data_IF_827745148672
#
_entry.id   IF_827745148672
#
_cell.length_a   1.000
_cell.length_b   1.000
_cell.length_c   1.000
_cell.angle_alpha   90.00
_cell.angle_beta   90.00
_cell.angle_gamma   90.00
#
_symmetry.space_group_name_H-M   'P 1'
#
loop_
_entity.id
_entity.type
_entity.pdbx_description
1 polymer ?
#
# COMPACT_ATOMS: atom_id res chain seq x y z
N UNK A 1 -39.99 -80.75 -29.01
CA UNK A 1 -38.72 -81.14 -29.53
C UNK A 1 -38.10 -79.81 -28.46
N UNK A 2 -37.85 -80.07 -27.48
CA UNK A 2 -37.14 -79.46 -26.38
C UNK A 2 -35.97 -78.62 -26.94
N UNK A 3 -35.62 -77.68 -26.52
CA UNK A 3 -34.42 -76.70 -27.07
C UNK A 3 -33.77 -76.28 -25.22
N UNK A 4 -32.74 -75.71 -25.02
CA UNK A 4 -32.16 -75.68 -23.80
C UNK A 4 -31.63 -74.08 -23.88
N UNK A 5 -32.09 -73.45 -23.51
CA UNK A 5 -31.72 -71.80 -23.11
C UNK A 5 -30.89 -71.66 -21.94
N UNK A 6 -29.46 -71.61 -22.04
CA UNK A 6 -28.43 -71.35 -21.20
C UNK A 6 -28.32 -69.58 -20.64
N UNK A 7 -28.47 -70.31 -19.19
CA UNK A 7 -28.05 -69.10 -18.73
C UNK A 7 -26.69 -68.53 -18.65
N UNK A 8 -26.55 -67.16 -18.57
CA UNK A 8 -25.06 -66.65 -18.76
C UNK A 8 -25.33 -64.82 -19.02
N UNK A 9 -25.73 -64.08 -17.85
CA UNK A 9 -25.88 -62.59 -17.66
C UNK A 9 -25.79 -62.47 -16.20
N UNK A 10 -24.47 -61.75 -15.74
CA UNK A 10 -24.66 -61.23 -14.29
C UNK A 10 -23.27 -60.89 -13.86
N UNK A 11 -22.15 -60.17 -14.20
CA UNK A 11 -21.06 -59.55 -13.46
C UNK A 11 -20.30 -58.51 -14.71
N UNK A 12 -20.98 -57.71 -14.49
CA UNK A 12 -20.19 -56.37 -15.09
C UNK A 12 -21.18 -55.17 -14.67
N UNK A 13 -20.70 -54.54 -12.80
CA UNK A 13 -21.44 -53.98 -12.62
C UNK A 13 -20.57 -53.10 -10.99
N UNK A 14 -19.47 -53.44 -11.09
CA UNK A 14 -18.85 -52.89 -9.62
C UNK A 14 -17.49 -52.07 -10.17
N UNK A 15 -16.73 -51.20 -11.00
CA UNK A 15 -15.72 -50.28 -11.17
C UNK A 15 -15.80 -48.92 -11.81
N UNK A 16 -17.04 -48.50 -11.10
CA UNK A 16 -17.14 -47.09 -11.51
C UNK A 16 -16.89 -46.13 -10.26
N UNK A 17 -16.43 -46.15 -9.25
CA UNK A 17 -16.78 -44.68 -7.91
C UNK A 17 -15.26 -44.73 -7.45
N UNK A 18 -14.36 -44.60 -7.80
CA UNK A 18 -12.49 -43.90 -7.78
C UNK A 18 -12.04 -43.47 -8.17
N UNK A 19 -12.96 -42.29 -8.52
CA UNK A 19 -11.71 -41.48 -9.54
C UNK A 19 -12.29 -39.76 -9.36
N UNK A 20 -13.07 -39.62 -8.04
CA UNK A 20 -13.83 -38.24 -7.58
C UNK A 20 -13.52 -37.69 -6.67
N UNK A 21 -12.00 -37.59 -5.91
CA UNK A 21 -11.31 -37.51 -4.62
C UNK A 21 -10.32 -36.64 -4.35
N UNK A 22 -9.41 -36.49 -5.63
CA UNK A 22 -7.88 -35.95 -4.93
C UNK A 22 -7.96 -34.15 -5.52
N UNK A 23 -8.67 -33.59 -5.87
CA UNK A 23 -8.67 -32.55 -6.00
C UNK A 23 -8.80 -31.36 -5.13
N UNK A 24 -9.90 -31.84 -4.15
CA UNK A 24 -10.27 -31.02 -3.33
C UNK A 24 -9.56 -31.05 -2.20
N UNK A 25 -8.34 -32.10 -1.67
CA UNK A 25 -7.36 -31.93 -0.66
C UNK A 25 -6.54 -30.52 -0.65
N UNK A 26 -6.09 -30.55 -1.66
CA UNK A 26 -5.19 -29.47 -1.74
C UNK A 26 -5.69 -28.09 -1.75
N UNK A 27 -7.10 -28.08 -1.78
CA UNK A 27 -7.88 -26.93 -1.79
C UNK A 27 -7.92 -26.22 -0.08
N UNK A 28 -7.91 -26.77 0.41
CA UNK A 28 -8.36 -27.15 2.07
C UNK A 28 -6.75 -26.40 2.83
N UNK A 29 -5.76 -26.66 2.23
CA UNK A 29 -5.11 -26.19 3.34
C UNK A 29 -4.51 -25.18 2.56
N UNK A 30 -5.00 -24.22 1.81
CA UNK A 30 -4.27 -22.53 1.44
C UNK A 30 -4.76 -21.51 1.92
N UNK A 31 -4.29 -20.02 1.98
CA UNK A 31 -4.91 -18.93 2.99
C UNK A 31 -4.76 -18.23 1.31
N UNK A 32 -6.23 -17.84 1.09
CA UNK A 32 -6.31 -16.77 0.25
C UNK A 32 -6.23 -15.52 0.38
N UNK A 33 -5.33 -15.39 -0.83
CA UNK A 33 -5.23 -13.23 -0.04
C UNK A 33 -5.43 -12.83 -1.88
N UNK A 34 -6.25 -12.10 -1.91
CA UNK A 34 -6.79 -11.17 -3.03
C UNK A 34 -5.94 -10.32 -3.39
N UNK A 35 -5.37 -10.07 -4.81
CA UNK A 35 -4.41 -8.45 -5.00
C UNK A 35 -5.55 -7.54 -5.88
N UNK A 36 -5.88 -6.93 -5.49
CA UNK A 36 -6.96 -5.80 -6.51
C UNK A 36 -5.72 -4.82 -7.22
N UNK A 37 -6.15 -4.87 -8.55
CA UNK A 37 -4.51 -4.00 -9.78
C UNK A 37 -5.73 -3.35 -10.43
N UNK A 38 -4.56 -2.57 -11.21
CA UNK A 38 -4.93 -1.61 -11.93
C UNK A 38 -3.83 -1.34 -13.37
N UNK A 39 -3.49 -2.79 -13.61
CA UNK A 39 -2.34 -3.07 -15.31
C UNK A 39 -2.49 -2.27 -15.95
N UNK A 40 -3.64 -1.95 -16.63
CA UNK A 40 -4.61 -0.94 -17.41
C UNK A 40 -5.26 0.12 -17.26
N UNK A 41 -5.03 1.32 -18.43
CA UNK A 41 -5.33 2.45 -18.05
C UNK A 41 -4.15 3.66 -17.51
N UNK A 42 -4.74 5.08 -17.65
CA UNK A 42 -3.65 5.72 -16.78
C UNK A 42 -3.45 5.69 -15.61
N UNK A 43 -3.63 4.85 -14.99
CA UNK A 43 -2.75 4.84 -13.69
C UNK A 43 -1.93 3.00 -13.82
N UNK A 44 -1.88 2.35 -14.64
CA UNK A 44 -1.07 1.76 -15.00
C UNK A 44 0.91 1.79 -14.80
N UNK A 45 1.42 2.97 -14.94
CA UNK A 45 2.80 3.14 -14.63
C UNK A 45 3.23 3.08 -13.15
N UNK A 46 2.22 3.09 -12.18
CA UNK A 46 1.92 2.76 -10.92
C UNK A 46 1.39 1.72 -10.25
N UNK A 47 0.29 0.94 -11.16
CA UNK A 47 -0.32 -0.80 -10.85
C UNK A 47 0.56 -1.55 -11.42
N UNK A 48 1.32 -1.25 -12.27
CA UNK A 48 2.18 -3.04 -12.53
C UNK A 48 2.89 -2.85 -11.69
N UNK A 49 4.21 -2.13 -11.17
CA UNK A 49 5.31 -2.65 -10.01
C UNK A 49 4.81 -2.91 -9.01
N UNK A 50 3.51 -2.70 -8.54
CA UNK A 50 2.66 -2.74 -7.32
C UNK A 50 2.18 -4.39 -7.33
N UNK A 51 1.58 -4.33 -8.32
CA UNK A 51 0.97 -5.76 -8.71
C UNK A 51 2.26 -6.86 -8.96
N UNK A 52 3.35 -6.55 -9.92
CA UNK A 52 4.30 -7.43 -9.45
C UNK A 52 5.15 -7.62 -8.74
N UNK A 53 5.27 -6.72 -7.86
CA UNK A 53 5.79 -6.85 -6.10
C UNK A 53 4.96 -7.80 -5.26
N UNK A 54 3.74 -7.50 -5.07
CA UNK A 54 2.69 -8.47 -4.51
C UNK A 54 3.08 -10.04 -5.13
N UNK A 55 2.38 -10.22 -6.42
CA UNK A 55 3.12 -11.30 -6.55
C UNK A 55 3.94 -12.06 -6.37
N UNK A 56 5.21 -11.61 -6.81
CA UNK A 56 6.81 -11.87 -6.73
C UNK A 56 6.58 -12.49 -5.43
N UNK A 57 6.63 -11.39 -4.25
CA UNK A 57 6.47 -12.22 -2.44
C UNK A 57 5.34 -12.89 -1.98
N UNK A 58 4.45 -13.22 -2.88
CA UNK A 58 3.71 -14.12 -2.18
C UNK A 58 4.18 -15.89 -3.19
N UNK A 59 4.82 -15.18 -3.97
CA UNK A 59 5.43 -16.72 -4.92
C UNK A 59 6.69 -17.03 -4.27
N UNK A 60 7.65 -16.05 -3.70
CA UNK A 60 8.72 -16.44 -3.06
C UNK A 60 8.65 -16.90 -1.78
N UNK A 61 7.37 -16.55 -0.46
CA UNK A 61 7.38 -17.30 0.09
C UNK A 61 6.39 -18.80 0.35
N UNK A 62 5.44 -19.05 -1.08
CA UNK A 62 5.43 -20.35 -1.30
C UNK A 62 6.55 -21.40 -1.83
N UNK A 63 7.17 -20.62 -2.20
CA UNK A 63 8.51 -21.28 -3.42
C UNK A 63 9.79 -21.29 -2.00
N UNK A 64 10.68 -20.41 -1.31
CA UNK A 64 11.35 -20.52 -0.56
C UNK A 64 11.13 -21.22 1.06
N UNK A 65 9.39 -20.80 1.52
CA UNK A 65 9.51 -20.86 3.21
C UNK A 65 8.54 -22.19 2.95
N UNK A 66 7.34 -22.70 1.59
CA UNK A 66 6.72 -23.57 1.83
C UNK A 66 5.60 -23.31 2.14
N UNK A 67 5.09 -22.03 2.02
CA UNK A 67 3.90 -21.07 2.85
C UNK A 67 3.92 -20.49 4.04
N UNK A 68 3.27 -19.54 4.41
CA UNK A 68 2.83 -19.34 6.07
C UNK A 68 3.14 -20.23 6.56
N UNK A 69 3.82 -21.00 7.97
CA UNK A 69 4.04 -21.96 8.29
C UNK A 69 3.85 -23.10 8.15
N UNK A 70 3.71 -23.34 6.61
CA UNK A 70 3.55 -24.78 5.78
C UNK A 70 2.18 -24.55 5.21
N UNK A 71 1.37 -23.40 5.37
CA UNK A 71 -0.12 -23.36 4.43
C UNK A 71 0.17 -22.37 3.31
N UNK A 72 0.20 -22.80 2.05
CA UNK A 72 0.27 -22.20 0.79
C UNK A 72 -0.60 -21.03 0.79
N UNK A 73 -0.69 -19.71 -0.42
CA UNK A 73 -0.72 -18.40 -0.30
C UNK A 73 -1.25 -19.28 -1.82
N UNK A 74 -3.00 -18.81 -1.96
CA UNK A 74 -3.46 -18.81 -2.97
C UNK A 74 -3.28 -17.17 -3.11
N UNK A 75 -3.29 -17.04 -4.46
CA UNK A 75 -3.12 -15.09 -4.77
C UNK A 75 -4.23 -15.48 -6.06
N UNK A 76 -5.05 -14.62 -6.27
CA UNK A 76 -5.78 -13.79 -7.41
C UNK A 76 -5.80 -12.73 -7.41
N UNK A 77 -5.67 -11.78 -8.79
CA UNK A 77 -5.76 -10.73 -9.23
C UNK A 77 -7.07 -10.22 -9.20
N UNK A 78 -7.63 -9.35 -9.16
CA UNK A 78 -8.57 -8.72 -9.97
C UNK A 78 -8.49 -7.15 -10.22
N UNK A 79 -8.32 -7.04 -11.26
CA UNK A 79 -8.13 -5.69 -12.20
C UNK A 79 -9.62 -4.86 -11.96
N UNK A 80 -8.70 -3.68 -11.51
CA UNK A 80 -10.27 -2.82 -11.46
C UNK A 80 -9.79 -1.00 -12.08
N UNK A 81 -9.13 -0.97 -13.09
CA UNK A 81 -8.14 -0.04 -13.48
C UNK A 81 -8.13 1.36 -12.56
N UNK A 82 -8.08 1.28 -11.42
CA UNK A 82 -8.09 2.14 -10.32
C UNK A 82 -9.30 2.97 -10.49
N UNK A 83 -10.76 2.29 -10.50
CA UNK A 83 -11.85 2.92 -10.49
C UNK A 83 -12.63 2.03 -9.26
N UNK A 84 -13.32 2.93 -8.54
CA UNK A 84 -14.08 2.81 -7.09
C UNK A 84 -15.15 1.60 -7.47
N UNK A 85 -15.77 1.54 -8.12
CA UNK A 85 -16.63 1.16 -8.77
C UNK A 85 -16.08 -0.62 -8.94
N UNK A 86 -15.72 -0.79 -9.83
CA UNK A 86 -14.66 -1.55 -9.88
C UNK A 86 -14.01 -2.35 -8.71
N UNK A 87 -13.15 -1.63 -8.06
CA UNK A 87 -12.74 -2.18 -7.02
C UNK A 87 -13.44 -2.85 -5.90
N UNK A 88 -14.84 -1.92 -5.33
CA UNK A 88 -15.80 -2.93 -4.95
C UNK A 88 -16.52 -3.74 -5.34
N UNK A 89 -16.87 -3.76 -7.05
CA UNK A 89 -16.81 -5.43 -7.26
C UNK A 89 -16.09 -6.19 -7.34
N UNK A 90 -14.70 -5.99 -7.48
CA UNK A 90 -13.86 -7.00 -7.14
C UNK A 90 -13.40 -7.90 -5.35
N UNK A 91 -14.23 -6.61 -4.69
CA UNK A 91 -14.00 -6.69 -3.57
C UNK A 91 -15.18 -8.18 -3.13
N UNK A 92 -16.37 -7.96 -3.58
CA UNK A 92 -17.66 -8.60 -3.30
C UNK A 92 -17.14 -9.82 -4.06
N UNK A 93 -16.40 -10.07 -5.26
CA UNK A 93 -16.74 -11.48 -5.97
C UNK A 93 -15.74 -12.20 -5.22
N UNK A 94 -14.58 -11.36 -4.37
CA UNK A 94 -13.45 -12.30 -3.87
C UNK A 94 -13.37 -12.61 -2.43
N UNK A 95 -14.16 -11.99 -2.18
CA UNK A 95 -14.14 -12.27 -0.51
C UNK A 95 -14.38 -13.69 -0.03
N UNK A 96 -15.31 -14.09 -0.47
CA UNK A 96 -15.96 -15.81 -0.01
C UNK A 96 -14.71 -16.50 -0.48
N UNK A 97 -14.11 -16.27 -1.50
CA UNK A 97 -12.79 -17.33 -1.73
C UNK A 97 -12.18 -18.23 -1.00
N UNK A 98 -11.75 -19.12 -1.51
CA UNK A 98 -10.71 -19.94 -0.72
C UNK A 98 -11.54 -20.42 0.93
N UNK A 99 -10.88 -21.47 1.56
CA UNK A 99 -11.37 -22.60 2.35
C UNK A 99 -12.36 -21.18 3.87
N UNK A 100 -11.45 -20.45 3.94
CA UNK A 100 -11.51 -19.55 5.00
C UNK A 100 -12.43 -18.12 4.61
N UNK A 101 -12.79 -18.02 3.31
CA UNK A 101 -12.83 -16.76 2.65
C UNK A 101 -11.79 -15.80 2.50
N UNK A 102 -11.93 -14.48 2.01
CA UNK A 102 -9.99 -13.70 2.17
C UNK A 102 -9.47 -13.51 3.13
N UNK A 103 -8.36 -13.72 3.31
CA UNK A 103 -7.41 -13.11 5.20
C UNK A 103 -7.56 -11.87 4.80
N UNK A 104 -7.14 -11.06 3.95
CA UNK A 104 -7.58 -9.50 4.12
C UNK A 104 -7.78 -8.87 2.67
N UNK A 105 -7.91 -7.84 2.36
CA UNK A 105 -7.93 -6.92 1.19
C UNK A 105 -6.36 -5.81 1.74
N UNK A 106 -5.84 -5.53 0.50
CA UNK A 106 -5.20 -3.92 0.27
C UNK A 106 -5.56 -3.75 -1.28
N UNK A 107 -6.66 -2.88 -0.82
CA UNK A 107 -7.12 -1.83 -2.19
C UNK A 107 -6.31 -1.22 -3.23
N UNK A 108 -5.50 -0.76 -2.34
CA UNK A 108 -4.53 0.59 -3.11
C UNK A 108 -4.68 1.32 -3.74
N UNK A 109 -6.19 1.75 -3.00
CA UNK A 109 -6.93 3.19 -3.65
C UNK A 109 -7.70 3.20 -2.15
N UNK A 110 -7.42 4.71 -1.60
CA UNK A 110 -8.58 5.60 -0.78
C UNK A 110 -9.75 5.38 -0.90
N UNK A 111 -10.26 5.90 -2.79
CA UNK A 111 -11.74 5.78 -2.48
C UNK A 111 -12.25 4.51 -2.79
N UNK A 112 -11.23 3.23 -3.02
CA UNK A 112 -11.94 1.97 -2.51
C UNK A 112 -12.15 1.46 -0.78
N UNK A 113 -11.00 2.06 -0.32
CA UNK A 113 -11.28 1.73 1.36
C UNK A 113 -12.20 2.85 1.71
N UNK A 114 -12.42 4.06 1.03
CA UNK A 114 -13.66 4.58 1.95
C UNK A 114 -14.62 4.04 2.21
N UNK A 115 -15.06 2.69 1.06
CA UNK A 115 -16.33 1.95 0.28
C UNK A 115 -16.59 0.88 1.16
N UNK A 116 -15.12 0.41 1.41
CA UNK A 116 -14.81 -0.95 2.02
C UNK A 116 -14.97 -0.74 3.57
N UNK A 117 -14.87 0.54 4.22
CA UNK A 117 -15.23 1.17 5.80
C UNK A 117 -16.22 0.58 6.24
N UNK A 118 -17.50 0.59 6.01
CA UNK A 118 -18.74 0.24 6.34
C UNK A 118 -18.90 -1.50 6.55
N UNK A 119 -18.25 -2.01 5.43
CA UNK A 119 -18.40 -3.18 4.68
C UNK A 119 -17.74 -4.02 5.37
N UNK A 120 -15.98 -3.71 5.94
CA UNK A 120 -15.31 -4.62 6.59
C UNK A 120 -15.85 -5.20 8.12
N UNK A 121 -16.57 -4.62 8.64
CA UNK A 121 -17.16 -5.20 10.15
C UNK A 121 -17.83 -6.01 9.81
N UNK A 122 -18.72 -6.01 8.85
CA UNK A 122 -20.62 -6.98 8.68
C UNK A 122 -19.35 -8.42 7.88
N UNK A 123 -18.45 -8.32 6.75
CA UNK A 123 -17.63 -9.26 6.25
C UNK A 123 -16.58 -10.06 6.81
N UNK A 124 -16.38 -9.30 8.26
CA UNK A 124 -15.21 -9.88 8.92
C UNK A 124 -13.90 -9.80 8.58
N UNK A 125 -13.85 -9.01 7.71
CA UNK A 125 -12.36 -9.43 7.11
C UNK A 125 -11.61 -7.54 6.77
N UNK A 126 -10.37 -7.90 7.55
CA UNK A 126 -9.38 -6.38 7.48
C UNK A 126 -9.15 -5.52 6.31
N UNK A 127 -8.88 -4.44 6.35
CA UNK A 127 -8.71 -4.00 4.99
C UNK A 127 -6.99 -3.25 5.74
N UNK A 128 -6.31 -4.18 4.87
CA UNK A 128 -4.45 -3.41 4.98
C UNK A 128 -4.25 -2.38 4.25
N UNK A 129 -4.33 -0.66 4.85
CA UNK A 129 -4.39 0.33 3.98
C UNK A 129 -2.92 1.00 4.28
N UNK A 130 -1.79 0.15 3.63
CA UNK A 130 -0.64 0.62 4.80
C UNK A 130 -0.24 1.92 3.83
N UNK A 131 -0.31 3.11 4.49
CA UNK A 131 0.20 4.45 3.95
C UNK A 131 -0.65 5.32 3.12
N UNK A 132 -1.95 4.63 3.01
CA UNK A 132 -3.28 5.29 2.77
C UNK A 132 -4.26 5.55 3.38
N UNK A 133 -5.06 6.11 2.78
CA UNK A 133 -6.64 6.61 3.67
C UNK A 133 -7.22 5.55 3.98
N UNK A 134 -8.19 5.97 4.98
CA UNK A 134 -8.69 7.27 5.33
C UNK A 134 -7.74 7.04 6.86
N UNK A 135 -7.30 8.43 6.63
CA UNK A 135 -6.34 8.62 8.24
C UNK A 135 -6.88 8.45 9.51
N UNK A 136 -8.43 9.05 9.61
CA UNK A 136 -8.66 8.69 10.63
C UNK A 136 -9.30 6.95 11.54
N UNK A 137 -9.12 6.09 9.97
CA UNK A 137 -9.32 4.90 10.78
C UNK A 137 -7.92 4.65 10.93
N UNK A 138 -6.69 5.19 11.60
CA UNK A 138 -5.63 4.57 12.47
C UNK A 138 -5.98 4.36 14.05
N UNK A 139 -7.42 5.44 14.16
CA UNK A 139 -7.90 4.78 15.34
C UNK A 139 -8.96 3.61 15.34
N UNK A 140 -8.23 2.38 16.13
CA UNK A 140 -8.48 1.45 16.00
C UNK A 140 -10.00 0.80 16.89
N UNK A 141 -10.14 1.77 18.00
CA UNK A 141 -11.07 2.09 18.77
C UNK A 141 -12.64 1.76 18.35
N UNK A 142 -12.12 2.51 17.19
CA UNK A 142 -13.40 3.19 16.33
C UNK A 142 -13.52 2.57 15.01
N UNK A 143 -12.07 1.93 14.57
CA UNK A 143 -12.13 1.43 13.13
C UNK A 143 -11.65 -0.02 13.21
N UNK A 144 -12.12 -0.69 13.65
CA UNK A 144 -11.03 -2.17 14.23
C UNK A 144 -10.92 -3.33 13.13
N UNK A 145 -11.13 -2.62 12.12
CA UNK A 145 -11.10 -3.61 10.80
C UNK A 145 -10.01 -2.91 9.53
N UNK A 146 -9.52 -1.53 9.91
CA UNK A 146 -9.06 -0.78 8.82
C UNK A 146 -7.63 -0.72 9.88
N UNK A 147 -6.38 -0.70 9.47
CA UNK A 147 -5.13 -0.75 9.70
C UNK A 147 -4.27 -0.06 8.36
N UNK A 148 -3.40 0.91 8.93
CA UNK A 148 -3.06 2.31 7.75
C UNK A 148 -1.05 2.23 8.19
N UNK A 149 -0.64 1.46 9.31
CA UNK A 149 0.42 1.37 9.32
C UNK A 149 1.32 1.36 7.92
N UNK A 150 2.27 1.80 8.14
CA UNK A 150 3.54 1.88 9.21
C UNK A 150 3.61 3.41 9.34
N UNK A 151 2.07 4.28 8.81
CA UNK A 151 2.30 6.01 8.46
C UNK A 151 1.22 6.14 7.53
N UNK A 152 0.82 7.56 7.89
CA UNK A 152 -0.47 7.98 7.54
C UNK A 152 -0.45 9.30 6.36
N UNK A 153 -1.20 9.37 5.94
CA UNK A 153 -0.85 10.54 4.90
C UNK A 153 -0.94 12.44 5.97
N UNK A 154 -1.59 11.97 7.58
CA UNK A 154 -1.55 13.16 7.88
C UNK A 154 -0.16 13.33 8.32
N UNK A 155 0.24 12.02 9.24
CA UNK A 155 2.07 11.84 9.77
C UNK A 155 2.70 12.24 8.66
N UNK A 156 2.64 12.16 7.51
CA UNK A 156 3.94 11.90 6.51
C UNK A 156 3.49 13.74 5.85
N UNK A 157 2.36 14.14 5.88
CA UNK A 157 2.57 15.78 5.60
C UNK A 157 3.16 16.74 6.78
N UNK A 158 3.08 15.77 8.13
CA UNK A 158 3.82 16.61 8.97
C UNK A 158 5.41 16.20 8.79
N UNK A 159 6.04 15.12 8.07
CA UNK A 159 6.99 15.02 8.38
C UNK A 159 7.69 15.79 7.34
N UNK A 160 7.19 16.05 6.03
CA UNK A 160 7.25 16.82 4.71
C UNK A 160 7.50 18.05 5.40
N UNK A 161 6.12 18.23 6.18
CA UNK A 161 6.85 20.07 6.74
C UNK A 161 7.95 20.36 7.79
N UNK A 162 8.09 19.49 8.46
CA UNK A 162 9.60 19.56 8.84
C UNK A 162 10.44 19.25 8.00
N UNK A 163 10.68 18.21 7.51
CA UNK A 163 11.90 18.33 6.60
C UNK A 163 12.27 19.31 5.73
N UNK A 164 10.94 20.14 5.15
CA UNK A 164 11.21 21.61 4.46
C UNK A 164 11.67 22.58 5.72
N UNK A 165 11.37 22.64 6.98
CA UNK A 165 11.65 23.23 8.12
C UNK A 165 12.98 23.13 8.32
N UNK A 166 13.48 21.63 8.38
CA UNK A 166 15.54 21.43 8.66
C UNK A 166 16.19 21.98 7.85
N UNK A 167 15.58 22.09 5.87
CA UNK A 167 16.24 22.32 4.88
C UNK A 167 16.22 24.16 4.94
N UNK A 168 15.45 24.89 5.68
CA UNK A 168 15.35 26.44 5.80
C UNK A 168 16.24 26.61 7.14
N UNK A 169 16.92 26.11 8.02
CA UNK A 169 17.36 26.28 8.69
C UNK A 169 16.26 25.95 10.40
N UNK A 170 15.34 25.80 10.54
CA UNK A 170 14.27 25.23 11.53
C UNK A 170 12.95 25.81 11.45
N UNK A 171 11.90 25.34 12.02
CA UNK A 171 10.70 25.54 12.01
C UNK A 171 9.99 27.19 12.12
N UNK A 172 10.93 27.51 12.84
CA UNK A 172 10.46 29.09 12.62
C UNK A 172 10.98 30.04 11.34
N UNK A 173 11.76 29.41 10.40
CA UNK A 173 12.38 29.93 9.42
C UNK A 173 11.28 29.81 8.25
N UNK A 174 9.98 28.80 8.32
CA UNK A 174 8.73 29.09 7.51
C UNK A 174 8.05 30.05 7.63
N UNK A 175 8.00 30.63 8.33
CA UNK A 175 7.04 31.78 8.24
C UNK A 175 6.71 33.13 7.26
N UNK A 176 5.98 33.03 6.31
CA UNK A 176 6.32 33.82 5.00
C UNK A 176 6.50 33.24 4.14
N UNK A 177 6.87 31.98 4.25
CA UNK A 177 7.26 30.81 3.22
C UNK A 177 5.84 30.71 2.43
N UNK A 178 6.34 30.20 0.84
CA UNK A 178 4.91 29.78 0.10
C UNK A 178 5.41 28.27 -0.25
N UNK A 179 4.48 27.76 0.34
CA UNK A 179 4.04 26.48 0.32
C UNK A 179 3.48 25.81 -1.05
N UNK A 180 2.98 25.18 -2.20
CA UNK A 180 2.14 24.73 -2.93
C UNK A 180 1.65 23.32 -2.66
N UNK A 181 0.60 22.51 -2.58
CA UNK A 181 -0.02 21.36 -2.60
C UNK A 181 -0.60 21.33 -3.93
N UNK A 182 0.28 20.46 -4.85
CA UNK A 182 -0.62 19.88 -6.19
C UNK A 182 -1.29 18.53 -5.49
N UNK A 183 -2.43 18.15 -5.99
CA UNK A 183 -2.85 17.10 -5.51
C UNK A 183 -3.81 16.52 -6.70
N UNK A 184 -4.05 15.28 -6.54
CA UNK A 184 -5.16 14.45 -7.38
C UNK A 184 -6.76 14.85 -6.72
N UNK A 185 -7.53 15.22 -7.62
CA UNK A 185 -8.89 15.53 -6.84
C UNK A 185 -9.88 14.58 -6.80
N UNK A 186 -9.25 13.89 -5.56
CA UNK A 186 -9.62 13.05 -4.80
C UNK A 186 -9.76 12.90 -3.85
N UNK A 187 -10.58 11.18 -2.87
CA UNK A 187 -10.18 11.23 -1.22
C UNK A 187 -8.66 10.97 -1.51
N UNK A 188 -8.12 10.38 -2.31
CA UNK A 188 -6.28 10.39 -2.01
C UNK A 188 -5.44 11.58 -1.78
N UNK A 189 -5.67 12.64 -2.83
CA UNK A 189 -5.49 13.71 -2.69
C UNK A 189 -5.56 14.64 -1.94
N UNK A 190 -6.64 14.62 -1.73
CA UNK A 190 -7.32 15.59 -0.51
C UNK A 190 -6.94 15.68 1.34
N UNK A 191 -5.98 14.13 1.35
CA UNK A 191 -6.17 13.58 2.48
C UNK A 191 -5.28 14.52 3.44
N UNK A 192 -4.27 14.95 2.86
CA UNK A 192 -2.84 15.41 3.27
C UNK A 192 -3.36 16.84 3.96
N UNK A 193 -4.15 17.33 3.08
CA UNK A 193 -4.90 18.74 3.47
C UNK A 193 -4.98 19.17 4.64
N UNK A 194 -6.15 18.61 5.63
CA UNK A 194 -6.38 19.00 6.99
C UNK A 194 -5.17 19.32 8.19
N UNK A 195 -3.84 18.78 7.85
CA UNK A 195 -2.49 18.74 7.93
C UNK A 195 -1.73 19.75 7.53
N UNK A 196 -1.96 19.92 6.43
CA UNK A 196 -0.87 21.14 6.20
C UNK A 196 -1.22 22.45 6.48
N UNK A 197 -2.91 22.75 6.61
CA UNK A 197 -3.80 23.50 6.72
C UNK A 197 -3.51 24.09 8.11
N UNK A 198 -3.76 23.28 9.23
CA UNK A 198 -3.41 23.12 11.08
C UNK A 198 -1.52 23.66 10.64
N UNK A 199 -0.69 22.90 9.87
CA UNK A 199 0.80 23.44 10.06
C UNK A 199 0.81 24.81 9.80
N UNK A 200 0.47 24.99 8.84
CA UNK A 200 0.33 26.92 8.05
C UNK A 200 -0.09 27.51 8.90
N UNK A 201 -1.40 27.48 9.40
CA UNK A 201 -1.94 28.39 10.84
C UNK A 201 -0.32 28.18 11.80
N UNK A 202 -0.05 27.00 12.31
CA UNK A 202 0.99 26.99 13.63
C UNK A 202 2.41 27.55 13.29
N UNK A 203 2.80 27.76 11.78
CA UNK A 203 4.28 27.87 11.58
C UNK A 203 4.42 29.53 10.83
N UNK A 204 2.87 30.00 10.40
CA UNK A 204 2.93 31.11 9.47
C UNK A 204 3.08 31.02 8.01
N UNK A 205 3.62 29.98 7.01
CA UNK A 205 3.58 29.56 5.71
C UNK A 205 2.26 29.92 4.96
N UNK A 206 2.72 30.13 4.08
CA UNK A 206 1.16 30.41 2.90
C UNK A 206 1.45 29.06 2.27
N UNK A 207 -0.11 28.95 2.99
CA UNK A 207 -0.37 27.47 1.84
C UNK A 207 -1.66 27.55 0.57
N UNK A 208 -1.28 27.17 -0.43
CA UNK A 208 -1.98 27.10 -1.79
C UNK A 208 -2.65 25.90 -2.16
N UNK A 209 -3.60 25.34 -2.51
CA UNK A 209 -3.78 24.16 -2.67
C UNK A 209 -4.71 24.42 -4.22
N UNK A 210 -3.75 23.14 -5.27
CA UNK A 210 -4.50 23.35 -6.23
C UNK A 210 -4.74 21.66 -6.45
N UNK A 211 -5.74 21.57 -7.33
CA UNK A 211 -6.54 19.96 -7.24
C UNK A 211 -6.08 20.00 -9.10
N UNK A 212 -5.65 19.30 -9.10
CA UNK A 212 -5.77 18.24 -10.80
C UNK A 212 -6.73 17.57 -10.75
N UNK A 213 -8.02 17.48 -11.86
CA UNK A 213 -8.74 16.45 -12.47
C UNK A 213 -8.13 15.19 -12.47
N UNK A 214 -8.98 14.32 -12.88
CA UNK A 214 -8.52 12.61 -13.23
C UNK A 214 -8.78 13.07 -14.98
N UNK A 215 -7.43 12.39 -15.32
CA UNK A 215 -6.64 11.36 -14.79
C UNK A 215 -5.34 12.45 -14.62
N UNK A 216 -5.31 13.27 -14.91
CA UNK A 216 -4.40 14.33 -14.52
C UNK A 216 -2.91 15.12 -15.84
N UNK A 217 -3.62 14.70 -16.90
CA UNK A 217 -2.63 14.55 -18.03
C UNK A 217 -3.05 16.43 -18.32
N UNK A 218 -4.32 17.31 -17.90
CA UNK A 218 -4.38 18.39 -18.87
C UNK A 218 -3.29 19.32 -17.40
N UNK A 219 -2.52 19.77 -16.84
CA UNK A 219 -2.12 20.75 -16.12
C UNK A 219 -1.43 21.83 -16.05
N UNK A 220 -1.67 22.45 -17.52
CA UNK A 220 -0.99 23.63 -18.11
C UNK A 220 -1.37 24.40 -17.19
N UNK A 221 -2.48 25.22 -16.88
CA UNK A 221 -3.30 26.01 -16.17
C UNK A 221 -2.91 25.67 -14.68
N UNK A 222 -2.39 24.96 -14.00
CA UNK A 222 -2.31 24.50 -12.72
C UNK A 222 -0.86 25.13 -13.08
N UNK A 223 -0.27 24.92 -13.76
CA UNK A 223 2.01 25.21 -13.92
C UNK A 223 1.51 26.46 -14.00
N UNK A 224 1.10 27.04 -14.92
CA UNK A 224 0.71 28.90 -14.51
C UNK A 224 0.63 29.06 -13.71
N UNK A 225 -0.34 29.24 -13.08
CA UNK A 225 -0.83 29.41 -11.47
C UNK A 225 0.42 29.09 -10.94
N UNK A 226 1.36 28.02 -10.31
CA UNK A 226 2.52 28.08 -10.06
C UNK A 226 3.66 28.87 -10.22
N UNK A 227 3.90 29.01 -11.49
CA UNK A 227 4.91 30.13 -12.16
C UNK A 227 4.24 31.47 -11.47
N UNK A 228 3.17 32.14 -11.46
CA UNK A 228 2.93 33.71 -10.77
C UNK A 228 2.87 33.21 -9.53
N UNK A 229 2.75 32.23 -8.83
CA UNK A 229 2.42 32.13 -7.10
C UNK A 229 4.01 32.42 -6.65
N UNK A 230 4.94 31.74 -7.63
CA UNK A 230 6.84 31.15 -7.40
C UNK A 230 6.75 30.81 -6.15
N UNK A 231 6.34 29.84 -6.02
CA UNK A 231 6.26 29.03 -4.34
C UNK A 231 7.91 28.75 -3.81
N UNK A 232 7.93 28.65 -2.86
CA UNK A 232 9.51 28.31 -2.05
C UNK A 232 9.52 27.05 -2.63
N UNK A 233 8.37 26.09 -2.12
CA UNK A 233 8.26 24.88 -1.70
C UNK A 233 6.84 24.21 -2.40
N UNK A 234 7.17 22.59 -3.53
CA UNK A 234 5.51 22.30 -3.59
C UNK A 234 5.31 21.07 -3.61
N UNK A 235 4.67 20.79 -2.53
CA UNK A 235 4.61 19.16 -2.21
C UNK A 235 3.21 18.66 -3.30
N UNK A 236 3.16 17.36 -3.51
CA UNK A 236 2.45 17.04 -4.64
C UNK A 236 2.17 15.26 -3.98
N UNK A 237 1.15 15.16 -4.17
CA UNK A 237 0.11 14.02 -4.15
C UNK A 237 -0.57 13.89 -5.09
N UNK A 238 0.37 12.80 -6.29
CA UNK A 238 -0.44 12.28 -7.48
C UNK A 238 -0.25 11.18 -7.51
N UNK A 239 -1.01 10.91 -8.78
CA UNK A 239 -1.15 9.07 -9.46
C UNK A 239 -1.28 9.29 -10.31
N UNK A 240 -0.83 7.96 -11.29
CA UNK A 240 -0.83 7.32 -12.38
C UNK A 240 -0.22 8.71 -13.39
N UNK A 241 -0.52 8.82 -14.90
CA UNK A 241 0.11 10.05 -15.74
C UNK A 241 0.22 11.05 -14.97
N UNK A 242 -0.48 11.50 -14.10
CA UNK A 242 -0.96 13.16 -13.57
C UNK A 242 0.96 13.05 -12.79
N UNK A 243 1.63 12.32 -12.11
CA UNK A 243 2.59 12.74 -11.60
C UNK A 243 3.78 12.88 -12.72
N UNK A 244 3.93 12.05 -14.03
CA UNK A 244 4.89 12.04 -15.15
C UNK A 244 4.69 13.50 -15.87
N UNK A 245 3.37 14.26 -15.50
CA UNK A 245 3.05 15.00 -16.44
C UNK A 245 3.75 16.31 -15.22
N UNK A 246 3.29 16.15 -14.15
CA UNK A 246 3.66 17.28 -13.25
C UNK A 246 5.42 17.76 -13.07
N UNK A 247 5.90 16.50 -13.12
CA UNK A 247 7.63 16.94 -13.13
C UNK A 247 7.66 17.16 -14.29
N UNK A 248 7.20 16.74 -15.58
CA UNK A 248 8.11 17.64 -17.29
C UNK A 248 7.43 18.97 -16.99
N UNK A 249 6.22 19.10 -16.60
CA UNK A 249 5.85 20.62 -16.45
C UNK A 249 6.59 21.86 -15.59
N UNK A 250 7.01 21.08 -14.27
CA UNK A 250 7.59 21.63 -13.18
C UNK A 250 9.01 22.46 -13.85
N UNK A 251 9.65 21.21 -14.70
CA UNK A 251 10.88 21.40 -15.41
C UNK A 251 10.70 22.19 -16.66
N UNK A 252 9.95 22.58 -17.27
CA UNK A 252 9.64 23.29 -18.38
C UNK A 252 9.75 24.81 -17.82
N UNK A 253 9.13 25.20 -16.77
CA UNK A 253 8.99 26.61 -16.54
C UNK A 253 10.43 26.80 -15.28
N UNK A 254 10.82 25.74 -15.28
CA UNK A 254 12.52 25.99 -14.64
C UNK A 254 12.45 25.71 -13.52
N UNK A 255 11.54 25.38 -12.87
CA UNK A 255 10.85 24.98 -10.65
C UNK A 255 12.51 24.14 -10.25
N UNK A 256 13.04 24.92 -9.57
CA UNK A 256 14.06 23.77 -8.68
C UNK A 256 13.60 22.72 -8.09
N UNK A 257 13.86 21.89 -8.48
CA UNK A 257 13.61 20.26 -8.70
C UNK A 257 13.82 19.97 -7.13
N UNK A 258 14.83 20.02 -6.73
CA UNK A 258 15.39 20.19 -4.93
C UNK A 258 14.30 20.39 -4.48
N UNK A 259 13.29 21.42 -4.57
CA UNK A 259 12.60 22.24 -3.38
C UNK A 259 10.95 21.44 -4.24
N UNK A 260 10.72 20.56 -5.21
CA UNK A 260 9.87 19.72 -5.35
C UNK A 260 9.70 18.41 -4.96
N UNK A 261 8.72 17.86 -3.44
CA UNK A 261 8.49 16.95 -3.10
C UNK A 261 7.13 16.17 -3.50
N UNK A 262 7.77 14.81 -3.60
CA UNK A 262 6.24 14.23 -4.27
C UNK A 262 6.22 13.10 -2.98
N UNK A 263 4.77 12.63 -2.11
CA UNK A 263 4.43 12.09 -1.35
C UNK A 263 4.67 10.38 -1.60
N UNK A 264 4.84 9.51 -0.73
CA UNK A 264 4.95 8.51 -1.01
C UNK A 264 4.53 7.50 -2.16
N UNK A 265 3.10 7.83 -2.94
CA UNK A 265 2.83 7.65 -3.99
C UNK A 265 3.24 8.69 -5.11
N UNK A 266 3.94 9.66 -5.54
CA UNK A 266 4.61 10.51 -6.04
C UNK A 266 6.25 10.40 -6.04
N UNK A 267 6.88 9.90 -5.80
CA UNK A 267 8.12 9.15 -5.17
C UNK A 267 8.78 7.86 -6.00
N UNK A 268 8.65 7.41 -6.87
CA UNK A 268 8.73 6.83 -8.10
C UNK A 268 9.75 6.68 -9.62
N UNK A 269 9.54 5.58 -10.21
CA UNK A 269 10.67 5.64 -11.27
C UNK A 269 9.61 6.18 -12.44
N UNK A 270 8.32 5.78 -11.82
CA UNK A 270 6.78 6.31 -13.02
C UNK A 270 6.97 7.79 -13.00
N UNK A 271 7.05 8.71 -12.38
CA UNK A 271 7.07 10.27 -12.24
C UNK A 271 8.25 10.86 -12.65
N UNK A 272 9.45 9.96 -12.91
CA UNK A 272 10.90 10.74 -12.90
C UNK A 272 11.34 10.41 -14.12
N UNK A 273 11.42 9.10 -14.58
CA UNK A 273 11.95 8.56 -15.60
C UNK A 273 11.57 9.36 -17.23
N UNK A 274 10.37 9.31 -17.23
CA UNK A 274 9.22 9.98 -18.39
C UNK A 274 10.12 11.14 -18.59
N UNK A 275 10.05 12.22 -17.54
CA UNK A 275 10.74 13.61 -17.74
C UNK A 275 12.55 13.87 -17.66
N UNK A 276 12.98 12.80 -17.84
CA UNK A 276 14.76 12.67 -18.21
C UNK A 276 15.35 13.48 -17.27
N UNK A 277 16.15 14.38 -18.15
CA UNK A 277 17.15 15.08 -16.94
C UNK A 277 16.25 16.20 -16.18
N UNK A 278 15.46 16.42 -16.82
CA UNK A 278 14.48 17.56 -16.14
C UNK A 278 14.11 17.07 -15.05
N UNK A 279 14.13 15.96 -14.28
CA UNK A 279 13.75 15.42 -13.12
C UNK A 279 14.66 15.12 -12.26
N UNK A 280 16.22 15.43 -12.27
CA UNK A 280 17.01 15.68 -11.16
C UNK A 280 16.78 16.26 -10.36
N UNK A 281 17.25 16.23 -9.51
CA UNK A 281 16.83 17.00 -8.30
C UNK A 281 15.68 16.73 -7.69
N UNK A 282 14.56 15.92 -7.95
CA UNK A 282 13.12 15.79 -7.50
C UNK A 282 13.17 14.70 -6.57
N UNK A 283 12.62 15.22 -5.29
CA UNK A 283 12.67 14.54 -4.44
C UNK A 283 11.22 14.03 -4.08
N UNK A 284 11.11 12.75 -2.81
CA UNK A 284 10.30 11.51 -2.77
C UNK A 284 10.12 11.43 -0.80
N UNK A 285 9.31 11.80 -0.63
CA UNK A 285 8.97 11.23 0.57
C UNK A 285 8.54 9.73 0.53
N UNK A 286 8.96 8.74 1.52
CA UNK A 286 9.02 7.31 1.76
C UNK A 286 8.95 6.77 2.47
N UNK A 287 8.38 5.39 2.83
CA UNK A 287 8.44 4.79 3.86
C UNK A 287 9.41 3.48 3.63
N UNK A 288 10.02 2.92 2.20
CA UNK A 288 10.54 2.05 2.06
C UNK A 288 11.59 2.42 0.89
N UNK A 289 13.27 1.91 0.98
CA UNK A 289 14.49 1.60 0.35
C UNK A 289 13.92 1.62 -1.16
N UNK A 290 14.78 2.50 -1.95
CA UNK A 290 14.72 2.05 -3.72
C UNK A 290 15.73 1.30 -3.70
N UNK A 291 15.72 0.51 -4.80
CA UNK A 291 17.20 -0.66 -5.28
C UNK A 291 16.61 -1.91 -4.85
N UNK A 292 17.88 -2.91 -5.04
CA UNK A 292 17.72 -4.16 -4.91
C UNK A 292 18.78 -4.85 -4.10
N UNK A 293 18.91 -4.39 -3.13
CA UNK A 293 20.54 -4.71 -2.28
C UNK A 293 20.02 -5.11 -1.30
N UNK A 294 18.90 -5.60 -1.12
CA UNK A 294 18.56 -6.58 0.25
C UNK A 294 18.43 -7.81 0.05
N UNK A 295 18.50 -8.49 0.79
CA UNK A 295 18.65 -10.41 0.99
C UNK A 295 17.28 -10.36 0.02
N UNK A 296 16.08 -10.22 0.58
CA UNK A 296 14.87 -10.51 -0.38
C UNK A 296 14.77 -9.94 -1.63
N UNK A 297 15.49 -9.42 -2.35
CA UNK A 297 15.49 -9.32 -3.57
C UNK A 297 16.44 -9.98 -4.40
N UNK A 298 17.36 -10.38 -3.53
CA UNK A 298 18.61 -11.46 -4.26
C UNK A 298 17.53 -13.03 -3.88
N UNK A 299 16.58 -13.00 -3.14
CA UNK A 299 16.08 -14.33 -2.81
C UNK A 299 15.01 -14.26 -3.99
N UNK A 300 14.35 -13.48 -4.14
CA UNK A 300 13.17 -12.98 -5.47
C UNK A 300 14.30 -13.71 -6.80
N UNK A 301 15.02 -12.84 -6.90
CA UNK A 301 15.57 -13.35 -8.42
C UNK A 301 16.37 -14.41 -8.23
N UNK A 302 16.76 -15.12 -7.52
CA UNK A 302 17.19 -16.57 -7.32
C UNK A 302 16.02 -17.63 -7.19
N UNK A 303 14.93 -17.37 -6.92
CA UNK A 303 13.99 -18.46 -6.67
C UNK A 303 13.13 -17.99 -7.76
N UNK A 304 12.80 -17.12 -8.12
CA UNK A 304 11.84 -16.76 -8.78
C UNK A 304 11.94 -16.53 -10.38
N UNK A 305 13.40 -15.89 -10.77
CA UNK A 305 13.90 -15.35 -11.96
C UNK A 305 15.16 -16.12 -12.38
N UNK A 306 15.66 -17.29 -11.48
CA UNK A 306 16.62 -17.98 -12.23
C UNK A 306 17.70 -17.37 -12.12
N UNK A 307 17.85 -16.09 -11.31
CA UNK A 307 19.26 -15.41 -11.31
C UNK A 307 19.42 -14.69 -12.68
N UNK A 308 17.96 -14.16 -13.47
CA UNK A 308 18.03 -13.83 -14.76
C UNK A 308 17.93 -12.29 -14.15
N UNK A 309 18.29 -11.56 -14.19
CA UNK A 309 18.70 -10.08 -13.78
C UNK A 309 17.50 -9.21 -14.91
N UNK A 310 18.08 -9.32 -16.11
CA UNK A 310 17.52 -8.74 -17.27
C UNK A 310 15.51 -8.69 -17.20
N UNK A 311 15.39 -10.41 -16.77
CA UNK A 311 14.08 -10.32 -16.78
C UNK A 311 13.29 -9.88 -15.59
N UNK A 312 14.11 -10.43 -14.38
CA UNK A 312 13.38 -9.27 -12.94
C UNK A 312 13.35 -8.12 -13.36
N UNK A 313 14.37 -7.03 -13.60
CA UNK A 313 13.48 -5.53 -14.28
C UNK A 313 12.98 -5.54 -15.03
N UNK A 314 12.51 -5.85 -16.20
CA UNK A 314 11.30 -6.07 -17.00
C UNK A 314 10.12 -6.26 -15.91
N UNK A 315 10.35 -7.01 -15.16
CA UNK A 315 8.96 -6.89 -13.96
C UNK A 315 9.20 -6.16 -12.56
N UNK A 316 9.94 -5.17 -13.13
CA UNK A 316 10.08 -3.49 -11.74
C UNK A 316 10.51 -4.24 -10.79
N UNK A 317 11.37 -5.21 -10.71
CA UNK A 317 12.50 -5.95 -9.29
C UNK A 317 13.12 -4.75 -9.04
N UNK A 318 13.04 -3.67 -7.62
CA UNK A 318 13.74 -3.16 -7.32
C UNK A 318 13.18 -1.55 -7.07
N UNK A 319 12.52 -1.26 -8.39
CA UNK A 319 11.84 0.09 -8.34
C UNK A 319 11.23 -0.02 -6.88
N UNK A 320 10.51 1.52 -6.92
CA UNK A 320 9.97 2.12 -5.33
C UNK A 320 8.39 1.41 -5.27
N UNK A 321 7.71 1.69 -6.05
CA UNK A 321 6.41 0.73 -6.00
C UNK A 321 6.34 -0.39 -6.08
N UNK A 322 7.15 -0.85 -6.81
CA UNK A 322 7.26 -2.75 -6.34
C UNK A 322 8.04 -3.15 -5.09
N UNK A 323 9.07 -2.27 -4.56
CA UNK A 323 9.46 -2.94 -3.16
C UNK A 323 8.28 -2.15 -2.13
N UNK A 324 7.69 -1.03 -2.06
CA UNK A 324 6.31 -1.04 -1.59
C UNK A 324 5.41 -2.29 -1.74
N UNK A 325 5.27 -2.75 -2.50
CA UNK A 325 4.20 -3.73 -2.78
C UNK A 325 4.98 -5.19 -2.13
N UNK A 326 5.94 -5.26 -2.17
CA UNK A 326 7.10 -6.05 -1.09
C UNK A 326 6.80 -6.19 0.22
N UNK A 327 7.01 -5.25 0.55
CA UNK A 327 6.91 -4.91 2.03
C UNK A 327 5.33 -5.15 2.73
N UNK A 328 4.61 -3.85 1.74
CA UNK A 328 2.96 -4.77 2.22
C UNK A 328 2.69 -6.23 2.02
N UNK A 329 3.08 -6.82 1.13
CA UNK A 329 2.77 -8.24 1.31
C UNK A 329 3.01 -8.70 2.36
N UNK A 330 4.49 -8.94 2.80
CA UNK A 330 5.13 -9.02 3.62
C UNK A 330 4.52 -8.69 5.18
N UNK A 331 4.03 -7.38 5.36
CA UNK A 331 2.79 -7.15 6.55
C UNK A 331 1.95 -7.77 6.76
N UNK A 332 1.06 -8.57 5.31
CA UNK A 332 0.08 -9.06 5.29
C UNK A 332 0.63 -10.41 5.85
N UNK A 333 1.67 -10.89 5.72
CA UNK A 333 2.06 -12.26 6.13
C UNK A 333 2.49 -12.59 6.95
N UNK A 334 3.43 -12.08 7.92
CA UNK A 334 3.57 -12.11 9.34
C UNK A 334 2.25 -11.75 10.23
N UNK A 335 1.15 -10.51 9.58
CA UNK A 335 0.31 -10.89 10.23
C UNK A 335 -0.82 -12.09 10.79
N UNK A 336 -0.49 -13.30 9.24
CA UNK A 336 -1.23 -14.08 9.08
C UNK A 336 -0.39 -15.37 9.81
N UNK A 337 1.04 -15.35 10.47
CA UNK A 337 2.02 -15.98 10.78
C UNK A 337 1.70 -15.56 12.19
N UNK A 338 1.79 -14.13 12.67
CA UNK A 338 1.06 -13.81 14.20
C UNK A 338 -0.25 -14.51 14.44
N UNK A 339 -0.73 -14.31 13.95
CA UNK A 339 -2.30 -15.55 13.98
C UNK A 339 -2.09 -16.60 14.22
N UNK A 340 -1.22 -16.78 13.10
CA UNK A 340 -1.40 -18.59 13.00
C UNK A 340 -0.72 -19.13 14.52
N UNK A 341 0.62 -18.57 15.39
CA UNK A 341 0.87 -18.31 16.47
C UNK A 341 -0.50 -18.87 17.74
N UNK A 342 -1.15 -18.29 17.11
CA UNK A 342 -2.19 -18.12 18.27
C UNK A 342 -3.67 -19.41 18.31
N UNK A 343 -3.71 -19.73 16.70
CA UNK A 343 -4.76 -19.88 16.11
C UNK A 343 -4.71 -21.44 15.47
N UNK A 344 -3.23 -21.85 15.18
CA UNK A 344 -2.77 -23.03 14.96
C UNK A 344 -2.02 -22.55 13.12
N UNK A 345 -1.55 -23.67 12.46
CA UNK A 345 -1.32 -23.32 11.09
C UNK A 345 -1.56 -24.11 10.53
N UNK A 346 -3.25 -23.56 10.03
CA UNK A 346 -4.00 -23.60 9.13
C UNK A 346 -4.39 -22.48 8.51
N UNK A 347 -5.91 -22.54 7.47
CA UNK A 347 -6.13 -21.45 7.04
C UNK A 347 -6.66 -20.63 7.76
N UNK A 348 -6.83 -19.15 8.08
CA UNK A 348 -7.80 -18.68 9.13
C UNK A 348 -8.36 -17.57 8.60
N UNK A 349 -9.81 -17.34 9.18
CA UNK A 349 -10.57 -16.28 8.96
C UNK A 349 -10.43 -15.19 9.21
N UNK A 350 -10.66 -13.87 8.27
CA UNK A 350 -10.27 -12.02 8.53
C UNK A 350 -10.20 -11.77 9.56
N UNK A 351 -11.70 -13.30 10.98
CA UNK A 351 -11.31 -12.18 12.09
C UNK A 351 -10.12 -12.81 13.12
N UNK A 352 -9.69 -13.77 12.52
CA UNK A 352 -8.18 -14.17 12.88
C UNK A 352 -7.18 -13.40 12.57
N UNK A 353 -7.36 -13.19 11.15
CA UNK A 353 -6.27 -11.95 10.95
C UNK A 353 -6.23 -10.99 11.44
N UNK A 354 -7.32 -10.22 11.59
CA UNK A 354 -7.54 -9.02 12.39
C UNK A 354 -6.85 -8.75 13.95
N UNK A 355 -7.01 -9.89 14.24
CA UNK A 355 -6.24 -10.48 15.70
C UNK A 355 -4.72 -10.52 15.40
N UNK A 356 -4.25 -10.84 14.42
CA UNK A 356 -2.88 -10.89 14.12
C UNK A 356 -2.00 -9.83 12.95
N UNK A 357 -2.85 -8.92 12.95
CA UNK A 357 -2.73 -7.36 12.70
C UNK A 357 -2.95 -6.39 13.70
N UNK A 358 -3.39 -6.62 14.96
CA UNK A 358 -3.68 -5.77 15.77
C UNK A 358 -2.66 -6.27 16.88
N UNK A 359 -2.01 -7.26 17.01
CA UNK A 359 -0.51 -7.96 17.49
C UNK A 359 0.52 -8.31 16.71
N UNK A 360 0.50 -7.52 15.35
CA UNK A 360 1.94 -7.35 15.00
C UNK A 360 2.99 -6.46 15.73
N UNK A 361 4.05 -7.14 15.80
CA UNK A 361 5.39 -6.57 16.60
C UNK A 361 6.19 -6.85 15.67
N UNK A 362 6.95 -6.27 14.32
CA UNK A 362 8.33 -6.72 13.61
C UNK A 362 9.10 -5.85 13.98
N UNK A 363 9.84 -6.52 14.99
CA UNK A 363 11.33 -6.17 15.11
C UNK A 363 12.40 -5.72 14.20
N UNK A 364 13.33 -5.11 14.55
CA UNK A 364 14.73 -5.46 13.48
C UNK A 364 15.64 -6.95 13.40
N UNK A 365 15.17 -7.11 14.53
CA UNK A 365 15.98 -8.71 14.22
C UNK A 365 15.07 -9.79 13.05
N UNK A 366 13.39 -9.19 13.59
CA UNK A 366 12.59 -10.14 12.23
C UNK A 366 12.54 -9.27 11.02
N UNK A 367 12.79 -8.18 10.57
CA UNK A 367 12.77 -7.54 9.45
C UNK A 367 14.68 -8.32 8.32
N UNK A 368 15.07 -8.38 9.72
CA UNK A 368 16.92 -9.03 9.36
C UNK A 368 16.65 -10.32 9.04
N UNK A 369 15.51 -11.25 9.73
CA UNK A 369 15.78 -12.57 9.50
C UNK A 369 14.64 -12.79 7.64
N UNK A 370 13.76 -11.58 7.64
CA UNK A 370 13.17 -11.79 6.12
C UNK A 370 13.91 -11.13 5.07
N UNK A 371 15.18 -10.73 5.28
CA UNK A 371 16.26 -9.94 4.61
C UNK A 371 15.50 -8.78 3.95
N UNK A 372 14.95 -8.11 5.15
CA UNK A 372 13.95 -6.62 4.89
C UNK A 372 14.96 -5.46 5.70
N UNK A 373 16.13 -5.99 6.17
CA UNK A 373 16.61 -4.74 7.45
C UNK A 373 17.16 -3.87 6.69
N UNK A 374 16.75 -2.52 7.23
CA UNK A 374 17.11 -1.01 5.74
C UNK A 374 16.03 -1.00 4.78
N UNK A 375 15.48 -2.11 4.35
CA UNK A 375 14.29 -1.78 3.47
C UNK A 375 12.89 -1.31 3.71
N UNK A 376 12.71 -1.53 4.80
CA UNK A 376 11.38 -0.65 5.94
C UNK A 376 11.77 -0.36 7.27
N UNK A 377 10.84 0.28 8.02
CA UNK A 377 11.45 0.25 9.58
C UNK A 377 10.33 -0.72 10.14
N UNK A 378 10.83 -0.87 11.20
CA UNK A 378 10.12 -2.18 12.34
C UNK A 378 8.57 -1.32 12.90
N UNK A 379 7.48 -2.03 12.88
CA UNK A 379 6.25 -1.56 13.05
C UNK A 379 5.79 -2.65 13.91
N UNK A 380 5.11 -1.81 15.16
CA UNK A 380 3.96 -2.53 16.48
C UNK A 380 2.78 -1.85 16.28
N UNK A 381 2.11 -2.72 15.86
CA UNK A 381 0.51 -2.32 16.05
C UNK A 381 -0.32 -3.22 17.16
N UNK A 382 -1.42 -2.05 17.44
CA UNK A 382 -2.29 -2.18 18.80
C UNK A 382 -3.98 -1.91 18.55
N UNK A 383 -4.35 -2.31 19.43
CA UNK A 383 -5.57 -2.27 19.15
C UNK A 383 -6.23 -1.00 18.65
N UNK A 384 -5.34 -0.28 20.12
CA UNK A 384 -5.66 1.11 20.07
C UNK A 384 -5.22 2.11 18.77
N UNK A 385 -3.85 1.66 17.98
CA UNK A 385 -3.24 2.27 17.32
C UNK A 385 -2.89 1.96 16.13
N UNK A 386 -3.47 1.76 15.07
CA UNK A 386 -3.56 1.13 13.71
C UNK A 386 -2.12 1.62 12.47
N UNK A 387 -1.35 3.52 13.89
CA UNK A 387 -0.51 3.83 12.50
C UNK A 387 0.54 3.09 12.83
N UNK A 388 0.94 3.01 14.52
CA UNK A 388 2.58 3.00 14.74
C UNK A 388 3.21 4.76 14.39
N UNK A 389 2.87 5.28 13.95
CA UNK A 389 3.52 6.63 13.86
C UNK A 389 5.39 6.26 13.45
N UNK A 390 5.69 5.90 12.20
CA UNK A 390 6.62 5.39 11.44
C UNK A 390 7.77 6.58 10.80
N UNK A 391 8.80 6.76 11.05
CA UNK A 391 9.51 7.91 10.56
C UNK A 391 9.36 8.15 9.04
N UNK A 392 9.39 9.00 8.23
CA UNK A 392 9.17 9.11 6.98
C UNK A 392 11.09 9.81 5.98
N UNK A 393 11.28 8.76 5.35
CA UNK A 393 12.73 8.84 4.71
C UNK A 393 12.37 9.79 3.81
N UNK A 394 13.59 10.70 2.97
CA UNK A 394 13.73 11.43 1.95
C UNK A 394 14.24 10.67 1.20
N UNK A 395 14.39 10.88 -0.57
CA UNK A 395 15.25 10.06 -1.17
C UNK A 395 15.01 11.08 -2.44
N UNK A 396 16.14 11.19 -3.25
CA UNK A 396 16.24 12.28 -4.32
C UNK A 396 16.88 11.54 -5.39
N UNK A 397 16.18 11.99 -6.24
CA UNK A 397 16.85 11.94 -7.81
C UNK A 397 17.61 12.32 -8.65
N UNK A 398 19.08 11.41 -8.74
CA UNK A 398 19.99 11.95 -9.38
C UNK A 398 19.84 12.10 -10.91
N UNK A 399 19.23 12.05 -11.45
CA UNK A 399 19.09 11.29 -12.87
C UNK A 399 18.59 9.97 -13.59
N UNK A 400 19.40 9.02 -12.94
CA UNK A 400 19.80 7.86 -12.99
C UNK A 400 18.78 6.59 -11.60
N UNK A 401 18.71 7.43 -10.19
CA UNK A 401 18.28 5.76 -9.46
C UNK A 401 17.95 7.28 -8.20
N UNK A 402 17.35 6.65 -7.45
CA UNK A 402 17.13 7.36 -5.72
C UNK A 402 17.98 6.87 -4.85
N UNK A 403 18.57 8.53 -4.31
CA UNK A 403 19.53 7.80 -3.12
C UNK A 403 19.18 8.79 -1.81
N UNK A 404 18.86 7.96 -0.96
CA UNK A 404 18.72 8.54 0.62
C UNK A 404 19.21 10.03 0.92
N UNK A 405 18.11 10.70 1.17
CA UNK A 405 19.14 12.04 1.60
C UNK A 405 18.39 12.50 3.19
N UNK A 406 17.51 11.47 3.59
CA UNK A 406 17.16 11.95 5.15
C UNK A 406 16.68 10.02 5.78
N UNK A 407 17.59 9.64 6.54
CA UNK A 407 17.40 8.36 7.32
C UNK A 407 15.93 8.37 7.76
N UNK A 408 15.11 9.36 8.12
CA UNK A 408 14.02 9.33 9.12
C UNK A 408 13.56 10.47 9.78
N UNK A 409 12.64 11.86 9.05
CA UNK A 409 12.13 12.39 9.99
C UNK A 409 10.84 11.96 10.88
N UNK A 410 10.93 12.22 12.25
CA UNK A 410 9.96 11.92 12.76
C UNK A 410 9.08 13.07 12.65
N UNK A 411 7.10 12.15 12.70
CA UNK A 411 5.91 12.81 12.19
C UNK A 411 5.68 13.63 13.42
N UNK A 412 4.71 14.78 13.44
CA UNK A 412 4.79 15.49 14.60
C UNK A 412 3.58 14.69 14.93
N UNK A 413 3.38 13.59 16.06
CA UNK A 413 2.64 12.75 16.45
C UNK A 413 1.81 13.62 17.50
N UNK A 414 1.95 14.50 18.30
CA UNK A 414 1.42 15.55 19.07
C UNK A 414 0.70 16.28 18.54
N UNK A 415 0.56 16.47 17.26
CA UNK A 415 -0.44 17.29 16.48
C UNK A 415 -1.42 16.31 16.11
N UNK A 416 -0.90 15.15 15.35
CA UNK A 416 -1.32 14.13 14.55
C UNK A 416 -2.02 13.61 14.88
N UNK A 417 -1.87 12.65 16.41
CA UNK A 417 -2.65 11.90 16.65
C UNK A 417 -4.00 12.59 17.49
N UNK A 418 -4.20 13.45 17.70
CA UNK A 418 -5.52 14.37 18.68
C UNK A 418 -6.15 14.40 17.40
N UNK A 419 -5.49 14.46 15.88
CA UNK A 419 -7.07 15.21 15.20
C UNK A 419 -7.22 13.88 14.59
N UNK A 420 -6.79 12.55 14.51
CA UNK A 420 -7.10 11.25 14.27
C UNK A 420 -8.32 11.07 15.13
N UNK A 421 -8.05 11.03 16.19
CA UNK A 421 -9.13 10.60 17.70
C UNK A 421 -10.04 11.51 17.61
N UNK A 422 -10.14 13.14 16.91
CA UNK A 422 -10.97 13.54 16.83
C UNK A 422 -11.90 13.30 15.68
N UNK A 423 -11.08 12.82 14.62
CA UNK A 423 -11.69 13.02 13.48
C UNK A 423 -12.82 11.39 13.69
N UNK A 424 -12.40 10.50 14.22
CA UNK A 424 -12.38 9.16 14.57
C UNK A 424 -14.02 9.50 15.61
N UNK A 425 -14.18 10.08 16.63
CA UNK A 425 -14.83 10.33 17.46
C UNK A 425 -15.82 11.04 16.49
N UNK A 426 -16.02 12.25 15.53
CA UNK A 426 -16.97 12.52 14.81
C UNK A 426 -17.77 11.53 13.87
N UNK A 427 -16.29 10.75 13.35
CA UNK A 427 -17.32 9.69 12.29
C UNK A 427 -18.03 8.27 13.08
N UNK A 428 -17.64 8.05 14.36
CA UNK A 428 -18.31 7.21 15.19
C UNK A 428 -19.73 8.10 15.53
N UNK A 429 -19.70 9.20 16.31
CA UNK A 429 -20.89 9.66 15.99
C UNK A 429 -21.84 10.10 15.05
N UNK A 430 -21.49 10.83 13.97
CA UNK A 430 -22.14 10.85 12.45
C UNK A 430 -22.94 9.19 12.48
N UNK A 431 -21.66 7.32 12.10
CA UNK A 431 -22.47 6.89 12.24
C UNK A 431 -23.10 5.88 12.97
N UNK A 432 -22.99 6.38 14.34
CA UNK A 432 -23.61 5.73 15.69
C UNK A 432 -22.79 4.51 15.57
N UNK A 433 -21.44 4.48 16.01
CA UNK A 433 -20.91 3.48 16.32
C UNK A 433 -20.10 3.90 17.87
N UNK A 434 -20.33 2.84 18.65
CA UNK A 434 -19.75 2.96 19.44
C UNK A 434 -18.29 2.28 19.99
N UNK A 435 -17.39 3.37 20.26
CA UNK A 435 -15.91 3.01 20.51
C UNK A 435 -15.98 1.68 21.27
N UNK A 436 -15.03 0.22 20.48
CA UNK A 436 -14.66 -0.36 21.75
C UNK A 436 -13.44 -0.27 22.85
N UNK A 437 -12.96 -0.84 23.28
CA UNK A 437 -12.25 -0.74 25.05
C UNK A 437 -11.14 -1.47 24.34
N UNK A 438 -10.21 -1.09 23.79
CA UNK A 438 -8.44 -1.47 24.15
C UNK A 438 -8.36 -1.91 25.44
N UNK A 439 -8.00 -3.29 25.72
CA UNK A 439 -7.30 -3.76 26.99
C UNK A 439 -6.14 -3.89 27.12
#
# INVERSE_FOLDING_TARGET
MISRIGFAALLAGLLAAAGLGTGSALAQNEQFIPTLTYRTGPYAPNGVPIANGFRDYYALVNKRDGGINGVKIANEECEMQYDTKQGVECYEKMKGKGPTGAAYFNPFSTGVTYQLIPKAPVDQIPILSSGYGMTASADGTVFPWIFNFPTTYWSQASAVVSYIGQQEGGMSKLKGKKIVHIFHNSPYGKEANPTLEALATKYGYELTLLPVDHPGQEQKATWLQVRRLRPDYIFMSSWGVMGQVAVKEAAAINFPMDHFIGNWWSSSEAEVVPAGSGAKGYKGATFNGAGSNWQVHQDILKNLYNGDMAKAKENNWGEVLYNRAVVNAMFGVEAIRTAMGKYGSKPLTGEQVRWGLENLNLTSDRLKVLGMAGLTSPVKVSCADHETGGAVMFQQWDGQKWNVVSDGVPVMRDLVRPMIEQAAAKYAQENKITPRKCG
#
